data_IF_234182217067
#
_entry.id   IF_234182217067
#
_cell.length_a   1.000
_cell.length_b   1.000
_cell.length_c   1.000
_cell.angle_alpha   90.00
_cell.angle_beta   90.00
_cell.angle_gamma   90.00
#
_symmetry.space_group_name_H-M   'P 1'
#
loop_
_entity.id
_entity.type
_entity.pdbx_description
1 polymer ?
#
# COMPACT_ATOMS: atom_id res chain seq x y z
N UNK A 1 11.72 8.84 4.85
CA UNK A 1 11.19 7.95 4.86
C UNK A 1 10.64 7.36 3.14
N UNK A 2 10.07 6.70 2.77
CA UNK A 2 10.09 6.09 1.25
C UNK A 2 8.94 6.45 0.63
N UNK A 3 8.29 7.22 -0.63
CA UNK A 3 6.99 6.75 -0.72
C UNK A 3 6.78 5.40 -1.31
N UNK A 4 5.32 5.18 -0.08
CA UNK A 4 4.39 4.05 -0.51
C UNK A 4 4.56 3.69 -2.64
N UNK A 5 4.42 2.84 -2.55
CA UNK A 5 4.52 2.31 -3.84
C UNK A 5 2.97 1.60 -3.77
N UNK A 6 2.43 1.48 -5.21
CA UNK A 6 0.87 0.60 -5.50
C UNK A 6 0.66 -0.68 -4.40
N UNK A 7 1.71 -1.06 -4.00
CA UNK A 7 1.58 -2.67 -3.14
C UNK A 7 1.57 -2.10 -1.54
N UNK A 8 2.66 -1.56 -1.70
CA UNK A 8 2.12 -0.69 -0.21
C UNK A 8 0.86 -0.29 0.32
N UNK A 9 0.18 0.72 -0.56
CA UNK A 9 -1.01 1.28 -0.65
C UNK A 9 -2.43 0.14 -0.49
N UNK A 10 -1.89 -0.62 -1.67
CA UNK A 10 -3.45 -1.92 -1.27
C UNK A 10 -2.40 -2.48 -0.14
N UNK A 11 -1.70 -2.93 0.41
CA UNK A 11 -1.56 -3.91 1.70
C UNK A 11 -2.07 -3.22 2.85
N UNK A 12 -2.04 -2.10 3.10
CA UNK A 12 -2.03 -0.91 3.92
C UNK A 12 -3.64 -1.15 3.76
N UNK A 13 -4.18 -0.65 2.98
CA UNK A 13 -5.77 -1.14 2.94
C UNK A 13 -6.08 -2.22 3.24
N UNK A 14 -5.95 -3.38 3.01
CA UNK A 14 -6.32 -4.37 3.00
C UNK A 14 -6.16 -5.16 4.53
N UNK A 15 -4.72 -4.33 5.55
CA UNK A 15 -4.52 -4.81 6.64
C UNK A 15 -5.81 -3.91 7.47
N UNK A 16 -6.22 -2.52 6.81
CA UNK A 16 -7.03 -2.17 7.53
C UNK A 16 -8.64 -2.55 7.37
N UNK A 17 -9.08 -2.89 6.34
CA UNK A 17 -10.12 -4.27 6.47
C UNK A 17 -9.95 -5.51 7.51
N UNK A 18 -8.77 -5.84 7.17
CA UNK A 18 -8.96 -7.10 8.77
C UNK A 18 -8.93 -6.83 10.00
N UNK A 19 -8.52 -5.95 10.26
CA UNK A 19 -8.44 -5.00 11.74
C UNK A 19 -9.27 -4.70 12.23
N UNK A 20 -10.45 -3.94 10.95
CA UNK A 20 -11.63 -3.94 11.01
C UNK A 20 -12.91 -4.92 11.51
N UNK A 21 -12.48 -6.04 10.52
CA UNK A 21 -13.33 -6.98 10.50
C UNK A 21 -13.28 -8.38 11.78
N UNK A 22 -11.74 -8.16 11.83
CA UNK A 22 -11.55 -9.14 13.28
C UNK A 22 -11.67 -8.31 14.72
N UNK A 23 -11.97 -6.69 14.95
CA UNK A 23 -11.61 -6.18 15.56
C UNK A 23 -9.99 -6.01 16.94
N UNK A 24 -9.13 -6.94 16.28
CA UNK A 24 -8.12 -7.50 16.68
C UNK A 24 -7.51 -5.76 16.26
N UNK A 25 -7.13 -4.91 16.67
CA UNK A 25 -5.83 -3.89 16.92
C UNK A 25 -4.34 -4.30 16.52
N UNK A 26 -3.90 -4.61 15.56
CA UNK A 26 -2.48 -5.02 15.19
C UNK A 26 -2.92 -6.42 15.00
N UNK A 27 -3.78 -6.85 14.65
CA UNK A 27 -3.67 -8.26 14.07
C UNK A 27 -2.46 -8.98 13.06
N UNK A 28 -1.58 -9.58 13.27
CA UNK A 28 -0.63 -10.06 12.35
C UNK A 28 -0.49 -9.60 10.83
N UNK A 29 0.86 -8.39 10.68
CA UNK A 29 0.88 -8.11 9.71
C UNK A 29 1.69 -8.97 8.83
N UNK A 30 1.97 -10.25 9.26
CA UNK A 30 2.20 -11.41 8.44
C UNK A 30 0.72 -11.83 7.73
N UNK A 31 -0.36 -12.32 8.35
CA UNK A 31 -1.66 -12.53 7.58
C UNK A 31 -2.50 -11.47 6.64
N UNK A 32 -1.91 -10.58 7.26
CA UNK A 32 -2.62 -9.01 6.37
C UNK A 32 -1.78 -9.01 4.82
N UNK A 33 -0.60 -9.44 5.25
CA UNK A 33 0.89 -9.86 4.41
C UNK A 33 0.32 -11.10 3.39
N UNK A 34 0.08 -12.01 3.74
CA UNK A 34 -0.56 -13.06 2.93
C UNK A 34 -1.62 -12.77 2.27
N UNK A 35 -2.92 -12.22 3.26
CA UNK A 35 -4.43 -11.99 2.07
C UNK A 35 -3.91 -10.58 1.02
N UNK A 36 -3.33 -10.08 1.47
CA UNK A 36 -2.67 -8.81 0.11
C UNK A 36 -2.17 -9.79 -0.84
N UNK A 37 -1.21 -10.79 -0.72
CA UNK A 37 -0.44 -11.38 -1.88
C UNK A 37 -1.41 -11.78 -2.44
N UNK A 38 -2.15 -12.65 -1.89
CA UNK A 38 -3.63 -13.26 -3.14
C UNK A 38 -4.32 -12.58 -3.54
N UNK A 39 -5.11 -11.66 -3.44
CA UNK A 39 -5.64 -10.64 -3.53
C UNK A 39 -4.98 -9.67 -4.44
N UNK A 40 -3.89 -9.16 -4.45
CA UNK A 40 -3.12 -8.47 -5.20
C UNK A 40 -3.03 -9.41 -6.63
N UNK A 41 -2.51 -10.62 -6.80
CA UNK A 41 -2.35 -11.11 -7.63
C UNK A 41 -3.75 -11.53 -8.60
N UNK A 42 -4.83 -11.36 -7.71
CA UNK A 42 -6.62 -11.76 -8.59
C UNK A 42 -6.84 -10.18 -9.00
N UNK A 43 -6.71 -9.38 -8.41
CA UNK A 43 -6.75 -7.91 -9.65
C UNK A 43 -6.63 -7.99 -11.01
N UNK A 44 -7.48 -7.22 -11.11
CA UNK A 44 -7.60 -7.09 -13.08
C UNK A 44 -6.72 -6.11 -12.85
N UNK A 45 -6.43 -5.66 -14.33
CA UNK A 45 -5.50 -4.40 -14.61
C UNK A 45 -6.23 -3.13 -14.41
N UNK A 46 -7.47 -2.71 -14.43
CA UNK A 46 -8.39 -1.55 -13.81
C UNK A 46 -7.71 -1.34 -12.51
N UNK A 47 -8.06 -2.26 -11.82
CA UNK A 47 -7.85 -2.37 -10.27
C UNK A 47 -6.59 -2.36 -10.06
N UNK A 48 -5.16 -2.69 -10.46
CA UNK A 48 -4.06 -2.17 -10.07
C UNK A 48 -3.41 -1.01 -10.58
N UNK A 49 -4.32 -0.38 -11.98
CA UNK A 49 -3.80 0.84 -12.23
C UNK A 49 -4.76 1.78 -11.52
N UNK A 50 -5.60 2.08 -10.51
CA UNK A 50 -5.97 2.63 -9.61
C UNK A 50 -5.03 2.56 -8.54
N UNK A 51 -4.59 1.51 -7.88
CA UNK A 51 -3.18 1.92 -7.15
C UNK A 51 -2.48 2.27 -7.53
N UNK A 52 -1.74 2.38 -8.93
CA UNK A 52 -0.92 2.79 -9.99
C UNK A 52 -1.02 4.45 -9.87
N UNK A 53 -2.15 4.74 -9.63
CA UNK A 53 -2.51 6.16 -9.59
C UNK A 53 -1.95 6.70 -8.51
N UNK A 54 -2.69 5.98 -6.92
CA UNK A 54 -2.62 6.75 -6.21
C UNK A 54 -0.97 6.52 -6.07
N UNK A 55 -0.28 5.22 -6.55
CA UNK A 55 1.08 5.53 -5.84
C UNK A 55 2.05 6.60 -6.66
N UNK A 56 1.17 7.23 -7.80
CA UNK A 56 2.21 8.09 -8.48
C UNK A 56 1.64 10.02 -7.74
N UNK A 57 0.66 9.82 -7.21
CA UNK A 57 0.08 10.62 -6.20
C UNK A 57 0.88 10.97 -5.29
N UNK A 58 1.00 9.78 -4.44
CA UNK A 58 1.61 9.53 -3.41
C UNK A 58 3.50 10.31 -3.56
N UNK A 59 4.01 9.60 -4.73
CA UNK A 59 5.18 10.28 -4.91
C UNK A 59 5.43 10.98 -5.27
N UNK A 60 4.25 12.10 -6.03
CA UNK A 60 4.29 13.32 -6.26
C UNK A 60 4.18 14.27 -4.58
N UNK A 61 3.47 14.09 -3.91
CA UNK A 61 2.92 14.85 -2.72
C UNK A 61 4.92 14.46 -2.05
N UNK A 62 5.04 13.66 -1.94
CA UNK A 62 6.32 13.03 -1.68
C UNK A 62 7.50 13.62 -1.80
N UNK A 63 7.48 13.90 -3.15
CA UNK A 63 8.49 15.03 -3.77
C UNK A 63 8.39 16.47 -3.72
N UNK A 64 7.22 16.81 -3.22
CA UNK A 64 6.83 18.33 -3.11
C UNK A 64 7.18 18.34 -1.58
N UNK A 65 6.68 17.63 -0.58
CA UNK A 65 7.38 17.50 0.74
C UNK A 65 8.99 17.29 1.24
N UNK A 66 9.15 16.55 0.14
CA UNK A 66 10.97 16.32 0.54
C UNK A 66 11.97 16.58 -0.77
N UNK A 67 11.94 17.66 -1.21
CA UNK A 67 12.46 18.40 -2.39
C UNK A 67 14.15 17.81 -2.61
N UNK A 68 14.60 17.59 -1.43
CA UNK A 68 15.78 16.91 -1.86
C UNK A 68 16.29 15.61 -0.97
N UNK A 69 15.09 14.68 -1.29
CA UNK A 69 15.37 13.36 -1.04
C UNK A 69 15.73 12.72 -2.19
N UNK A 70 16.59 11.70 -1.55
CA UNK A 70 17.10 10.82 -2.68
C UNK A 70 17.15 9.35 -2.08
N UNK A 71 17.43 8.58 -2.59
CA UNK A 71 16.66 7.13 -1.79
C UNK A 71 18.26 5.94 -1.97
N UNK A 72 18.95 6.51 -0.29
CA UNK A 72 20.12 5.68 -0.02
C UNK A 72 20.01 4.16 0.31
N UNK A 73 19.89 3.32 -0.24
CA UNK A 73 20.09 1.92 0.01
C UNK A 73 20.50 1.22 1.39
#
# INVERSE_FOLDING_TARGET
PRPPNAWILFRQSVAAEVERDLAIAGTHQLHASQIASARWHALSIDEKDFWQSKAKDARHAHALKYPNYEFKP
#
